data_IF_513327936096
#
_entry.id   IF_513327936096
#
_cell.length_a   1.000
_cell.length_b   1.000
_cell.length_c   1.000
_cell.angle_alpha   90.00
_cell.angle_beta   90.00
_cell.angle_gamma   90.00
#
_symmetry.space_group_name_H-M   'P 1'
#
loop_
_entity.id
_entity.type
_entity.pdbx_description
1 polymer ?
#
# COMPACT_ATOMS: atom_id res chain seq x y z
N UNK A 1 2.39 8.89 -48.57
CA UNK A 1 3.01 8.28 -46.98
C UNK A 1 3.12 9.64 -46.62
N UNK A 2 2.28 9.98 -44.90
CA UNK A 2 2.86 10.04 -44.17
C UNK A 2 1.57 9.96 -42.79
N UNK A 3 2.33 9.07 -42.01
CA UNK A 3 1.10 8.87 -40.52
C UNK A 3 2.10 10.18 -40.06
N UNK A 4 2.26 11.21 -39.13
CA UNK A 4 2.86 11.76 -38.19
C UNK A 4 1.53 11.88 -37.43
N UNK A 5 1.55 11.17 -36.31
CA UNK A 5 1.12 11.46 -35.23
C UNK A 5 1.43 10.10 -34.34
N UNK A 6 1.34 10.02 -32.62
CA UNK A 6 1.62 9.44 -31.63
C UNK A 6 3.11 9.26 -31.09
N UNK A 7 3.78 10.12 -30.94
CA UNK A 7 4.91 10.14 -29.93
C UNK A 7 4.77 11.05 -28.99
N UNK A 8 3.39 12.20 -28.91
CA UNK A 8 3.65 13.27 -27.55
C UNK A 8 2.33 12.50 -26.52
N UNK A 9 1.73 11.39 -27.20
CA UNK A 9 0.70 11.39 -25.96
C UNK A 9 0.99 9.88 -25.28
N UNK A 10 2.23 9.31 -25.61
CA UNK A 10 3.02 7.72 -25.14
C UNK A 10 3.25 8.47 -23.86
N UNK A 11 4.33 9.62 -24.02
CA UNK A 11 5.12 10.74 -22.98
C UNK A 11 4.78 10.90 -21.82
N UNK A 12 3.36 11.94 -22.02
CA UNK A 12 2.71 12.17 -21.33
C UNK A 12 1.81 11.18 -20.14
N UNK A 13 1.40 10.07 -21.00
CA UNK A 13 1.02 8.99 -20.11
C UNK A 13 1.79 8.19 -19.36
N UNK A 14 3.34 7.82 -19.55
CA UNK A 14 4.67 7.25 -19.11
C UNK A 14 4.68 7.79 -17.47
N UNK A 15 4.99 9.45 -17.99
CA UNK A 15 5.40 9.91 -16.77
C UNK A 15 4.24 10.04 -15.84
N UNK A 16 2.68 10.27 -16.02
CA UNK A 16 1.79 10.08 -14.98
C UNK A 16 1.74 8.79 -14.02
N UNK A 17 2.27 7.63 -15.23
CA UNK A 17 2.47 6.27 -14.66
C UNK A 17 3.61 6.50 -13.50
N UNK A 18 4.63 7.27 -13.81
CA UNK A 18 5.60 6.91 -12.66
C UNK A 18 4.87 8.17 -11.37
N UNK A 19 4.68 9.19 -11.71
CA UNK A 19 3.57 9.57 -10.36
C UNK A 19 2.75 9.08 -9.66
N UNK A 20 1.60 8.39 -10.60
CA UNK A 20 1.12 7.91 -9.72
C UNK A 20 1.31 6.09 -8.12
N UNK A 21 2.87 5.61 -9.06
CA UNK A 21 3.15 4.87 -8.53
C UNK A 21 4.96 5.24 -7.51
N UNK A 22 5.02 6.58 -8.15
CA UNK A 22 5.76 7.46 -6.83
C UNK A 22 5.11 8.13 -5.27
N UNK A 23 3.54 8.19 -6.12
CA UNK A 23 2.74 9.03 -4.68
C UNK A 23 2.54 7.63 -3.59
N UNK A 24 2.22 6.64 -4.68
CA UNK A 24 1.52 5.36 -3.23
C UNK A 24 3.17 5.01 -2.84
N UNK A 25 4.36 4.85 -3.27
CA UNK A 25 5.85 4.61 -2.76
C UNK A 25 5.91 5.32 -1.56
N UNK A 26 5.24 6.99 -1.84
CA UNK A 26 5.53 7.55 -0.59
C UNK A 26 4.82 7.77 0.29
N UNK A 27 3.60 7.06 0.20
CA UNK A 27 2.19 6.95 1.05
C UNK A 27 2.93 5.95 1.42
N UNK A 28 3.31 4.62 1.47
CA UNK A 28 3.70 3.52 1.88
C UNK A 28 4.70 3.69 2.55
N UNK A 29 5.60 4.61 2.25
CA UNK A 29 6.88 4.67 3.24
C UNK A 29 6.84 5.00 4.67
N UNK A 30 5.62 6.51 4.04
CA UNK A 30 5.04 6.86 5.24
C UNK A 30 3.98 6.12 6.65
N UNK A 31 3.52 5.17 5.80
CA UNK A 31 2.67 4.56 7.02
C UNK A 31 3.86 3.37 7.27
N UNK A 32 4.52 2.81 6.94
CA UNK A 32 5.79 2.02 7.47
C UNK A 32 6.28 2.41 8.61
N UNK A 33 6.64 4.15 8.16
CA UNK A 33 7.60 4.94 9.80
C UNK A 33 6.95 5.50 10.65
N UNK A 34 5.17 5.50 10.49
CA UNK A 34 4.68 5.69 11.38
C UNK A 34 4.21 4.57 12.34
N UNK A 35 4.04 3.57 11.45
CA UNK A 35 4.04 2.46 12.58
C UNK A 35 5.12 1.12 12.69
N UNK A 36 6.33 1.94 12.40
CA UNK A 36 7.38 0.99 12.91
C UNK A 36 7.56 0.25 14.21
N UNK A 37 7.16 0.88 15.45
CA UNK A 37 6.64 0.30 16.56
C UNK A 37 5.88 -1.58 16.36
N UNK A 38 5.11 -1.23 15.88
CA UNK A 38 4.10 -3.03 15.54
C UNK A 38 4.74 -3.69 14.01
N UNK A 39 5.14 -3.02 13.25
CA UNK A 39 6.42 -3.43 12.48
C UNK A 39 7.87 -4.13 12.56
N UNK A 40 8.56 -3.88 13.96
CA UNK A 40 9.32 -4.66 14.28
C UNK A 40 8.74 -5.44 14.64
N UNK A 41 7.63 -5.80 15.49
CA UNK A 41 7.18 -6.95 16.40
C UNK A 41 6.87 -7.96 15.24
N UNK A 42 6.04 -7.52 14.44
CA UNK A 42 5.65 -8.54 13.36
C UNK A 42 6.33 -8.19 11.53
N UNK A 43 7.62 -9.00 11.70
CA UNK A 43 8.38 -9.14 10.65
C UNK A 43 8.19 -9.83 9.37
N UNK A 44 6.77 -10.52 9.38
CA UNK A 44 6.15 -11.15 8.27
C UNK A 44 5.61 -10.23 7.35
N UNK A 45 4.44 -8.78 8.24
CA UNK A 45 4.06 -7.73 7.76
C UNK A 45 5.20 -7.01 7.03
N UNK A 46 6.17 -6.65 8.05
CA UNK A 46 7.05 -5.81 7.44
C UNK A 46 7.74 -6.10 6.19
N UNK A 47 8.01 -7.64 6.07
CA UNK A 47 8.72 -8.12 4.80
C UNK A 47 7.99 -7.88 3.64
N UNK A 48 6.82 -7.94 3.48
CA UNK A 48 5.74 -8.03 2.78
C UNK A 48 5.49 -6.31 2.24
N UNK A 49 5.19 -5.49 3.55
CA UNK A 49 5.07 -3.66 2.96
C UNK A 49 6.47 -3.50 2.18
N UNK A 50 7.82 -3.88 2.70
CA UNK A 50 9.15 -3.62 1.93
C UNK A 50 9.28 -4.05 0.35
N UNK A 51 8.53 -5.39 0.54
CA UNK A 51 8.58 -5.49 -0.99
C UNK A 51 7.52 -4.69 -1.94
N UNK A 52 6.74 -4.68 -1.56
CA UNK A 52 5.31 -3.49 -2.32
C UNK A 52 5.83 -2.12 -2.35
N UNK A 53 6.95 -1.42 -1.58
CA UNK A 53 7.61 -0.57 -1.70
C UNK A 53 8.64 -0.54 -2.62
N UNK A 54 9.40 -1.39 -2.62
CA UNK A 54 10.59 -2.07 -3.28
C UNK A 54 9.84 -1.69 -4.98
N UNK A 55 9.21 -2.57 -4.98
CA UNK A 55 8.02 -2.39 -6.62
C UNK A 55 7.77 -1.20 -6.74
N UNK A 56 6.63 -0.81 -5.99
CA UNK A 56 6.70 0.40 -6.41
C UNK A 56 7.54 1.97 -6.53
N UNK A 57 8.95 1.73 -6.04
CA UNK A 57 9.86 2.58 -5.94
C UNK A 57 10.38 2.58 -7.20
N UNK A 58 10.56 0.79 -8.08
CA UNK A 58 10.91 0.31 -9.38
C UNK A 58 10.07 0.89 -10.61
N UNK A 59 8.91 0.58 -9.97
CA UNK A 59 8.58 1.41 -11.53
C UNK A 59 7.83 2.76 -10.96
N UNK A 60 8.20 3.58 -10.31
CA UNK A 60 8.08 4.83 -10.16
C UNK A 60 9.15 5.79 -11.11
N UNK A 61 10.59 4.46 -11.38
CA UNK A 61 11.96 5.25 -11.93
C UNK A 61 11.54 4.27 -13.16
N UNK A 62 10.79 3.36 -13.73
CA UNK A 62 10.73 2.72 -14.86
C UNK A 62 10.07 3.73 -15.86
N UNK A 63 10.72 3.81 -17.23
CA UNK A 63 10.49 4.47 -18.88
C UNK A 63 9.66 3.46 -19.05
N UNK A 64 9.32 2.31 -18.73
CA UNK A 64 8.39 1.20 -19.36
C UNK A 64 6.95 1.43 -19.07
N UNK A 65 6.19 1.38 -20.31
CA UNK A 65 5.04 0.88 -19.66
C UNK A 65 4.56 -0.09 -18.93
N UNK A 66 3.71 -0.01 -17.79
CA UNK A 66 3.65 -0.99 -16.43
C UNK A 66 2.15 -1.54 -16.95
N UNK A 67 2.61 -3.00 -17.67
CA UNK A 67 0.83 -3.63 -17.41
C UNK A 67 0.11 -3.45 -16.39
N UNK A 68 -1.18 -3.05 -16.86
CA UNK A 68 -2.29 -2.81 -15.93
C UNK A 68 -2.65 -3.91 -14.73
N UNK A 69 -2.56 -4.95 -15.05
CA UNK A 69 -2.61 -5.97 -14.31
C UNK A 69 -1.38 -6.57 -13.10
N UNK A 70 0.04 -5.65 -13.51
CA UNK A 70 0.54 -5.56 -12.51
C UNK A 70 0.26 -4.61 -11.40
N UNK A 71 -0.13 -3.16 -11.97
CA UNK A 71 -0.73 -2.36 -11.01
C UNK A 71 -1.69 -2.55 -10.26
N UNK A 72 -2.50 -3.72 -10.89
CA UNK A 72 -3.91 -4.18 -10.13
C UNK A 72 -3.73 -4.95 -9.13
N UNK A 73 -2.59 -5.94 -9.61
CA UNK A 73 -1.61 -6.86 -8.38
C UNK A 73 -1.09 -6.25 -7.01
N UNK A 74 -0.23 -5.02 -7.38
CA UNK A 74 0.16 -4.50 -6.40
C UNK A 74 -0.97 -4.06 -5.26
N UNK A 75 -2.15 -3.27 -6.05
CA UNK A 75 -3.18 -2.27 -5.45
C UNK A 75 -3.84 -3.90 -4.05
N UNK A 76 -4.22 -5.29 -5.25
CA UNK A 76 -4.40 -6.12 -4.29
C UNK A 76 -3.56 -6.73 -2.81
N UNK A 77 -2.49 -6.73 -3.30
CA UNK A 77 -0.99 -6.76 -2.51
C UNK A 77 -1.11 -6.08 -1.30
N UNK A 78 -2.12 -4.45 -1.38
CA UNK A 78 -1.70 -3.75 -0.04
C UNK A 78 -2.83 -3.87 0.10
N UNK A 79 -4.30 -4.15 -0.02
CA UNK A 79 -5.44 -4.59 0.64
C UNK A 79 -5.29 -5.96 0.95
N UNK A 80 -4.19 -6.54 0.90
CA UNK A 80 -4.23 -8.16 1.55
C UNK A 80 -3.58 -7.80 2.42
N UNK A 81 -2.45 -6.91 2.89
CA UNK A 81 -1.74 -6.60 4.05
C UNK A 81 -2.47 -5.44 4.78
N UNK A 82 -3.08 -4.91 4.33
CA UNK A 82 -4.20 -3.74 5.32
C UNK A 82 -5.07 -5.03 5.54
N UNK A 83 -5.77 -6.02 5.01
CA UNK A 83 -6.62 -7.12 6.21
C UNK A 83 -5.98 -7.70 6.95
N UNK A 84 -4.86 -8.30 6.86
CA UNK A 84 -4.13 -8.83 7.57
C UNK A 84 -4.10 -8.37 9.08
N UNK A 85 -3.54 -6.69 8.74
CA UNK A 85 -3.54 -5.79 9.98
C UNK A 85 -4.80 -5.48 10.82
N UNK A 86 -6.23 -5.91 10.21
CA UNK A 86 -7.25 -5.51 10.79
C UNK A 86 -7.57 -6.85 11.48
N UNK A 87 -7.01 -8.34 10.92
CA UNK A 87 -7.11 -9.53 11.24
C UNK A 87 -6.29 -9.55 12.78
N UNK A 88 -5.00 -8.89 12.66
CA UNK A 88 -4.53 -8.63 13.97
C UNK A 88 -4.76 -7.79 15.23
N UNK A 89 -5.24 -6.62 14.58
CA UNK A 89 -5.66 -5.45 15.60
C UNK A 89 -7.18 -6.63 16.18
N UNK A 90 -8.20 -7.45 15.50
CA UNK A 90 -9.13 -8.35 16.23
C UNK A 90 -8.88 -9.70 16.96
N UNK A 91 -7.10 -9.70 16.73
CA UNK A 91 -6.54 -10.61 17.79
C UNK A 91 -6.30 -10.29 18.92
N UNK A 92 -5.45 -8.89 18.75
CA UNK A 92 -5.17 -8.48 20.19
C UNK A 92 -6.24 -7.79 20.66
N UNK A 93 -7.27 -7.24 20.17
CA UNK A 93 -8.56 -6.70 21.11
C UNK A 93 -8.93 -8.00 21.91
N UNK A 94 -9.29 -9.27 20.84
CA UNK A 94 -9.73 -10.53 21.65
C UNK A 94 -8.86 -11.17 22.74
N UNK A 95 -7.46 -10.84 22.77
CA UNK A 95 -6.81 -11.30 23.84
C UNK A 95 -6.89 -10.28 25.37
N UNK A 96 -6.89 -8.62 24.89
CA UNK A 96 -7.44 -8.06 25.98
C UNK A 96 -8.77 -8.22 26.48
N UNK A 97 -9.37 -8.48 25.61
CA UNK A 97 -10.99 -8.68 26.61
C UNK A 97 -11.04 -10.20 26.99
N UNK A 98 -10.46 -11.22 27.10
CA UNK A 98 -10.62 -12.34 27.59
C UNK A 98 -9.84 -12.82 28.41
N UNK A 99 -8.65 -11.83 28.67
CA UNK A 99 -7.27 -11.29 29.62
C UNK A 99 -7.90 -10.50 30.47
N UNK A 100 -9.16 -10.21 30.90
CA UNK A 100 -9.94 -9.46 32.03
C UNK A 100 -8.86 -9.24 33.37
N UNK A 101 -8.07 -9.55 34.06
CA UNK A 101 -7.15 -9.06 34.97
C UNK A 101 -6.07 -9.05 34.69
N UNK A 102 -5.45 -9.05 33.64
CA UNK A 102 -3.90 -8.98 33.54
C UNK A 102 -3.69 -7.94 32.24
N UNK A 103 -4.48 -7.38 31.36
CA UNK A 103 -4.21 -6.46 30.36
C UNK A 103 -3.03 -5.00 30.55
N UNK A 104 -1.74 -5.17 30.04
CA UNK A 104 -0.90 -3.95 31.02
C UNK A 104 -1.36 -2.73 30.07
N UNK A 105 -2.12 -2.51 29.00
CA UNK A 105 -2.55 -1.31 28.78
C UNK A 105 -1.87 -0.82 26.91
N UNK A 106 -0.58 -1.57 26.88
CA UNK A 106 0.23 -2.15 25.92
C UNK A 106 -0.74 -2.86 24.71
N UNK A 107 -1.42 -4.08 25.12
CA UNK A 107 -1.98 -4.37 24.31
C UNK A 107 -3.07 -3.85 23.69
N UNK A 108 -3.72 -2.65 24.44
CA UNK A 108 -4.96 -1.83 23.82
C UNK A 108 -4.30 -0.77 22.54
N UNK A 109 -3.10 -0.66 23.26
CA UNK A 109 -2.19 0.31 22.32
C UNK A 109 -2.04 -0.27 20.69
N UNK A 110 -1.00 -1.30 21.06
CA UNK A 110 -0.89 -2.32 19.71
C UNK A 110 -2.31 -2.62 18.74
N UNK A 111 -3.38 -3.17 19.19
CA UNK A 111 -4.59 -3.49 18.86
C UNK A 111 -4.98 -1.97 17.77
N UNK A 112 -4.75 -0.48 18.33
CA UNK A 112 -4.92 0.81 17.78
C UNK A 112 -4.08 0.83 16.68
N UNK A 113 -3.05 0.97 16.94
CA UNK A 113 -1.80 0.53 16.14
C UNK A 113 -1.96 0.06 14.55
N UNK A 114 -2.24 -1.37 14.66
CA UNK A 114 -3.39 -2.18 13.92
C UNK A 114 -4.17 -1.95 12.81
N UNK A 115 -5.45 -1.16 13.68
CA UNK A 115 -6.48 -0.99 13.24
C UNK A 115 -5.82 0.33 12.37
N UNK A 116 -5.30 1.04 12.51
CA UNK A 116 -4.58 2.51 12.22
C UNK A 116 -4.02 2.07 10.91
N UNK A 117 -3.11 1.41 10.69
CA UNK A 117 -2.19 0.84 9.67
C UNK A 117 -2.82 0.25 8.72
N UNK A 118 -4.02 -0.83 8.99
CA UNK A 118 -5.13 -1.51 8.17
C UNK A 118 -6.07 -0.10 7.48
N UNK A 119 -6.66 0.52 7.72
CA UNK A 119 -7.53 1.80 7.75
C UNK A 119 -6.71 3.07 6.25
N UNK A 120 -5.12 3.07 6.96
CA UNK A 120 -4.08 3.91 5.87
C UNK A 120 -3.66 2.68 4.57
N UNK A 121 -3.46 1.68 5.11
CA UNK A 121 -3.18 0.45 3.79
C UNK A 121 -4.49 0.45 2.77
N UNK A 122 -5.59 0.08 3.69
CA UNK A 122 -7.04 0.61 2.30
C UNK A 122 -6.83 1.10 1.79
N UNK A 123 -7.06 2.65 2.32
CA UNK A 123 -6.98 3.87 2.09
C UNK A 123 -6.02 4.21 0.67
N UNK A 124 -4.81 3.74 0.78
CA UNK A 124 -3.41 3.60 -0.38
C UNK A 124 -3.81 2.77 -1.43
N UNK A 125 -4.32 1.45 -0.94
CA UNK A 125 -4.80 0.10 -2.09
C UNK A 125 -6.19 1.09 -2.69
N UNK A 126 -6.85 1.98 -2.54
CA UNK A 126 -8.26 2.21 -3.25
C UNK A 126 -7.72 3.81 -3.96
N UNK A 127 -6.99 4.44 -3.36
CA UNK A 127 -6.48 5.70 -4.19
C UNK A 127 -5.30 5.27 -5.37
N UNK A 128 -4.32 4.58 -5.35
CA UNK A 128 -3.48 3.29 -6.01
C UNK A 128 -4.79 3.36 -6.91
N UNK A 129 -5.92 2.04 -6.80
CA UNK A 129 -6.69 1.68 -7.84
C UNK A 129 -7.26 2.97 -8.45
N UNK A 130 -8.36 3.61 -8.10
CA UNK A 130 -8.54 4.59 -8.49
C UNK A 130 -8.13 5.84 -9.24
N UNK A 131 -6.65 6.01 -9.15
CA UNK A 131 -5.92 7.11 -10.39
C UNK A 131 -5.30 5.91 -11.23
N UNK A 132 -5.48 5.02 -11.22
CA UNK A 132 -5.04 3.75 -12.38
C UNK A 132 -6.36 3.80 -13.37
N UNK A 133 -7.25 3.61 -12.81
CA UNK A 133 -8.66 3.82 -13.29
C UNK A 133 -8.82 4.77 -13.85
N UNK A 134 -8.60 6.00 -13.69
CA UNK A 134 -8.63 7.36 -14.40
C UNK A 134 -7.26 7.14 -15.52
N UNK A 135 -6.46 6.83 -15.46
CA UNK A 135 -5.55 6.55 -16.78
C UNK A 135 -5.93 5.62 -17.65
N UNK A 136 -6.65 4.61 -17.43
CA UNK A 136 -6.62 3.74 -18.43
C UNK A 136 -8.20 4.04 -18.87
N UNK A 137 -8.46 5.14 -18.73
CA UNK A 137 -9.84 5.72 -18.96
C UNK A 137 -9.65 7.07 -20.50
N UNK A 138 -8.59 7.55 -19.92
CA UNK A 138 -8.27 8.76 -20.75
C UNK A 138 -7.56 8.65 -21.46
#
# INVERSE_FOLDING_TARGET
>A
MDPKLDLQDSSSKETFFAHIFSAAFLQLDQIRHEHNSVLTSDRMMNQKLEYIAGVLKQLSASDEAVPGSLAELIAVQISKTSRYAKDMAEEEQRIVAESHNEADGNEEEEAAEYFEMSDQLDYCAKTLRRNLYHLAHM
#
